data_IF_675365030468
#
_entry.id   IF_675365030468
#
_cell.length_a   1.000
_cell.length_b   1.000
_cell.length_c   1.000
_cell.angle_alpha   90.00
_cell.angle_beta   90.00
_cell.angle_gamma   90.00
#
_symmetry.space_group_name_H-M   'P 1'
#
loop_
_entity.id
_entity.type
_entity.pdbx_description
1 polymer ?
#
# COMPACT_ATOMS: atom_id res chain seq x y z
N UNK A 1 11.35 -10.13 -14.39
CA UNK A 1 11.27 -9.45 -12.99
C UNK A 1 12.59 -9.10 -11.84
N UNK A 2 13.00 -10.98 -11.31
CA UNK A 2 14.16 -10.75 -10.36
C UNK A 2 15.79 -10.04 -10.50
N UNK A 3 15.93 -10.23 -12.10
CA UNK A 3 16.71 -9.25 -12.00
C UNK A 3 16.81 -8.07 -12.08
N UNK A 4 15.75 -7.28 -12.58
CA UNK A 4 15.49 -5.76 -12.37
C UNK A 4 15.09 -5.34 -11.22
N UNK A 5 14.48 -6.35 -10.05
CA UNK A 5 14.49 -5.83 -8.70
C UNK A 5 15.51 -5.41 -7.97
N UNK A 6 16.45 -6.20 -7.82
CA UNK A 6 17.72 -6.28 -7.04
C UNK A 6 18.61 -4.97 -7.51
N UNK A 7 18.97 -4.44 -9.33
CA UNK A 7 19.14 -3.46 -9.64
C UNK A 7 18.59 -2.55 -8.93
N UNK A 8 17.32 -2.35 -8.91
CA UNK A 8 16.63 -0.85 -8.93
C UNK A 8 16.61 -0.73 -7.06
N UNK A 9 16.67 -1.81 -6.38
CA UNK A 9 17.11 -2.00 -4.57
C UNK A 9 17.91 -2.28 -4.21
N UNK A 10 19.29 -1.63 -4.95
CA UNK A 10 20.49 -1.27 -4.41
C UNK A 10 20.74 -2.37 -3.05
N UNK A 11 20.38 -3.40 -3.40
CA UNK A 11 20.03 -4.56 -2.82
C UNK A 11 21.65 -5.32 -1.72
N UNK A 12 22.30 -5.09 -0.65
CA UNK A 12 23.41 -5.69 -0.57
C UNK A 12 22.86 -7.31 -0.46
N UNK A 13 24.82 -7.90 -0.01
CA UNK A 13 24.32 -9.51 -0.19
C UNK A 13 23.47 -10.26 0.23
N UNK A 14 23.05 -9.98 1.29
CA UNK A 14 22.23 -11.03 2.39
C UNK A 14 21.08 -10.33 1.99
N UNK A 15 20.44 -9.48 1.76
CA UNK A 15 19.45 -8.63 1.50
C UNK A 15 18.57 -9.17 0.01
N UNK A 16 19.90 -9.82 -0.93
CA UNK A 16 19.16 -10.03 -2.30
C UNK A 16 19.34 -11.87 -2.42
N UNK A 17 19.87 -12.17 -1.56
CA UNK A 17 19.67 -13.71 -0.86
C UNK A 17 18.02 -13.90 -0.40
N UNK A 18 17.59 -13.53 0.67
CA UNK A 18 16.59 -13.07 1.05
C UNK A 18 15.22 -12.68 -0.30
N UNK A 19 15.72 -11.85 -0.58
CA UNK A 19 14.73 -11.42 -1.72
C UNK A 19 14.48 -12.73 -2.88
N UNK A 20 15.63 -13.24 -3.16
CA UNK A 20 15.68 -14.91 -4.30
C UNK A 20 14.91 -16.04 -3.52
N UNK A 21 14.78 -16.11 -2.21
CA UNK A 21 14.07 -16.98 -1.75
C UNK A 21 12.41 -16.92 -1.72
N UNK A 22 12.04 -15.39 -1.83
CA UNK A 22 10.69 -15.37 -2.04
C UNK A 22 10.03 -16.03 -3.48
N UNK A 23 8.98 -16.82 -3.28
CA UNK A 23 8.60 -17.18 -4.61
C UNK A 23 6.80 -16.03 -4.82
N UNK A 24 7.30 -15.61 -5.66
CA UNK A 24 6.53 -14.30 -5.82
C UNK A 24 5.82 -14.61 -7.18
N UNK A 25 4.44 -15.11 -7.40
CA UNK A 25 3.60 -15.77 -8.52
C UNK A 25 3.08 -14.43 -8.89
N UNK A 26 3.88 -14.47 -10.49
CA UNK A 26 3.29 -13.40 -11.20
C UNK A 26 2.04 -13.15 -11.36
N UNK A 27 1.33 -11.91 -10.69
CA UNK A 27 0.15 -11.29 -10.63
C UNK A 27 -0.37 -10.96 -12.09
N UNK A 28 -1.68 -11.72 -12.41
CA UNK A 28 -2.40 -11.11 -13.53
C UNK A 28 -2.68 -9.77 -13.02
N UNK A 29 -2.46 -8.29 -13.41
CA UNK A 29 -2.68 -6.95 -13.41
C UNK A 29 -4.15 -7.41 -13.82
N UNK A 30 -5.04 -6.93 -12.91
CA UNK A 30 -6.63 -6.76 -13.22
C UNK A 30 -7.52 -8.11 -12.77
N UNK A 31 -6.69 -9.27 -12.59
CA UNK A 31 -7.48 -10.15 -12.20
C UNK A 31 -7.20 -11.11 -10.83
N UNK A 32 -6.40 -10.89 -9.84
CA UNK A 32 -6.33 -10.98 -8.75
C UNK A 32 -5.24 -10.27 -8.37
N UNK A 33 -5.27 -10.02 -6.94
CA UNK A 33 -4.68 -9.25 -5.93
C UNK A 33 -3.30 -9.93 -5.52
N UNK A 34 -2.35 -9.03 -6.00
CA UNK A 34 -1.09 -9.38 -5.77
C UNK A 34 -1.00 -9.87 -4.20
N UNK A 35 0.51 -10.70 -3.85
CA UNK A 35 0.22 -11.29 -2.41
C UNK A 35 0.76 -10.36 -1.46
N UNK A 36 1.32 -9.13 -2.30
CA UNK A 36 1.65 -7.88 -1.63
C UNK A 36 0.53 -6.61 -0.47
N UNK A 37 -0.68 -6.85 -2.29
CA UNK A 37 -2.18 -6.14 -1.52
C UNK A 37 -2.42 -6.99 -0.29
N UNK A 38 -2.88 -8.16 -0.73
CA UNK A 38 -3.12 -8.90 0.84
C UNK A 38 -2.25 -8.91 2.11
N UNK A 39 -0.82 -8.92 1.63
CA UNK A 39 -0.47 -8.86 2.62
C UNK A 39 -0.55 -7.27 3.79
N UNK A 40 -0.24 -6.18 2.80
CA UNK A 40 -0.38 -4.83 3.02
C UNK A 40 -2.02 -4.91 3.83
N UNK A 41 -2.80 -5.26 3.05
CA UNK A 41 -4.12 -4.49 3.17
C UNK A 41 -5.19 -5.71 4.12
N UNK A 42 -4.28 -7.02 4.91
CA UNK A 42 -4.71 -8.04 5.89
C UNK A 42 -5.42 -7.16 7.16
N UNK A 43 -6.90 -7.28 7.76
CA UNK A 43 -7.27 -6.28 8.55
C UNK A 43 -7.07 -4.95 8.62
N UNK A 44 -7.70 -4.16 7.29
CA UNK A 44 -8.13 -3.20 7.11
C UNK A 44 -9.62 -3.46 6.82
N UNK A 45 -10.52 -2.26 7.87
CA UNK A 45 -11.46 -1.99 8.02
C UNK A 45 -11.76 -1.43 7.29
N UNK A 46 -13.24 -0.81 6.20
CA UNK A 46 -13.82 -0.40 5.31
C UNK A 46 -14.96 0.30 6.13
N UNK A 47 -14.62 1.72 6.58
CA UNK A 47 -15.80 3.00 7.34
C UNK A 47 -16.44 3.05 6.81
N UNK A 48 -16.56 3.68 6.00
CA UNK A 48 -17.33 4.84 4.75
C UNK A 48 -16.87 4.75 3.64
N UNK A 49 -17.33 4.60 2.29
CA UNK A 49 -17.27 5.09 1.00
C UNK A 49 -18.08 5.52 0.28
N UNK A 50 -17.85 6.72 -0.68
CA UNK A 50 -18.59 7.51 -1.00
C UNK A 50 -17.92 8.21 -1.89
N UNK A 51 -18.38 8.73 -3.67
CA UNK A 51 -17.86 9.73 -4.51
C UNK A 51 -17.10 10.26 -4.35
N UNK A 52 -15.34 10.04 -4.44
CA UNK A 52 -14.43 11.16 -3.83
C UNK A 52 -14.15 10.74 -2.57
N UNK A 53 -14.61 9.68 -1.91
CA UNK A 53 -14.15 9.93 0.08
C UNK A 53 -14.01 8.43 0.30
N UNK A 54 -13.06 7.81 0.66
CA UNK A 54 -13.11 6.78 1.49
C UNK A 54 -12.52 6.64 2.64
N UNK A 55 -12.78 6.56 4.01
CA UNK A 55 -12.09 5.93 5.21
C UNK A 55 -12.15 4.61 5.57
N UNK A 56 -11.12 4.35 6.22
CA UNK A 56 -10.73 3.20 6.64
C UNK A 56 -10.11 2.92 8.24
N UNK A 57 -10.25 1.82 8.53
CA UNK A 57 -9.33 1.55 10.15
C UNK A 57 -8.48 0.64 10.04
N UNK A 58 -7.30 0.47 10.44
CA UNK A 58 -6.58 -0.20 10.23
C UNK A 58 -5.54 -0.44 11.99
N UNK A 59 -6.15 -1.28 13.12
CA UNK A 59 -5.25 -1.57 13.63
C UNK A 59 -3.76 -2.61 13.95
N UNK A 60 -2.87 -1.64 13.66
CA UNK A 60 -1.51 -1.68 13.26
C UNK A 60 -1.23 -3.09 13.71
N UNK A 61 -0.84 -4.00 12.60
CA UNK A 61 -0.30 -5.21 13.02
C UNK A 61 1.31 -5.23 12.99
N UNK A 62 1.90 -6.69 13.59
CA UNK A 62 2.83 -6.50 13.84
C UNK A 62 4.32 -6.87 12.19
N UNK A 63 3.08 -7.23 11.12
CA UNK A 63 4.09 -7.19 10.00
C UNK A 63 4.49 -6.00 9.38
N UNK A 64 3.66 -4.78 9.98
CA UNK A 64 3.64 -3.63 9.04
C UNK A 64 4.30 -2.85 10.22
N UNK A 65 4.80 -3.11 11.08
CA UNK A 65 5.88 -2.19 11.94
C UNK A 65 7.08 -2.28 11.61
N UNK A 66 8.08 -1.22 11.75
CA UNK A 66 9.42 -1.19 11.82
C UNK A 66 10.00 -1.82 13.13
N UNK A 67 11.41 -1.83 13.23
CA UNK A 67 12.25 -2.26 14.36
C UNK A 67 11.72 -1.74 15.42
N UNK A 68 11.42 -0.29 15.56
CA UNK A 68 10.99 0.50 16.41
C UNK A 68 9.13 0.37 16.91
N UNK A 69 8.97 -0.53 16.29
CA UNK A 69 7.45 -1.00 16.90
C UNK A 69 6.23 -0.12 16.19
N UNK A 70 6.97 0.99 15.53
CA UNK A 70 5.68 2.04 14.80
C UNK A 70 5.05 1.52 13.68
N UNK A 71 4.09 1.87 13.03
CA UNK A 71 3.47 1.60 11.40
C UNK A 71 4.95 1.91 10.38
N UNK A 72 5.09 1.21 9.77
CA UNK A 72 6.39 1.40 8.53
C UNK A 72 6.34 2.20 8.02
N UNK A 73 6.86 3.26 7.57
CA UNK A 73 6.67 4.22 6.94
C UNK A 73 5.89 3.86 5.09
N UNK A 74 7.21 2.79 4.72
CA UNK A 74 6.59 2.23 3.88
C UNK A 74 5.92 0.95 3.60
N UNK A 75 4.76 1.04 4.59
CA UNK A 75 3.21 0.33 5.22
C UNK A 75 2.47 2.03 4.86
N UNK A 76 3.05 3.00 5.41
CA UNK A 76 2.33 3.84 5.16
C UNK A 76 2.56 4.36 3.45
N UNK A 77 3.33 4.45 3.02
CA UNK A 77 3.22 4.67 1.63
C UNK A 77 2.42 3.69 0.52
N UNK A 78 2.23 2.32 1.18
CA UNK A 78 1.38 1.19 0.24
C UNK A 78 -0.12 1.41 0.77
N UNK A 79 -0.30 1.72 2.07
CA UNK A 79 -1.80 2.03 2.65
C UNK A 79 -2.28 3.61 1.46
N UNK A 80 -1.48 4.36 1.21
CA UNK A 80 -1.78 5.15 0.49
C UNK A 80 -2.03 5.29 -1.06
N UNK A 81 -1.02 4.14 -1.55
CA UNK A 81 -1.34 3.96 -2.86
C UNK A 81 -2.78 3.06 -2.80
N UNK A 82 -2.83 2.00 -2.39
CA UNK A 82 -3.80 1.46 -2.26
C UNK A 82 -5.18 1.35 -2.44
N UNK A 83 -5.23 2.02 -1.05
CA UNK A 83 -6.55 3.35 -0.62
C UNK A 83 -6.54 4.36 -1.97
N UNK A 84 -5.83 4.82 -1.85
CA UNK A 84 -5.69 5.95 -2.85
C UNK A 84 -6.45 5.57 -4.39
N UNK A 85 -5.78 4.22 -4.59
CA UNK A 85 -6.32 3.93 -5.97
C UNK A 85 -7.79 3.77 -6.25
N UNK A 86 -8.24 3.20 -5.11
CA UNK A 86 -9.93 2.69 -4.64
C UNK A 86 -10.75 4.39 -5.11
N UNK A 87 -10.38 5.50 -4.40
CA UNK A 87 -11.14 7.03 -4.41
C UNK A 87 -11.05 6.96 -5.89
N UNK A 88 -10.25 7.07 -6.49
CA UNK A 88 -10.12 7.66 -7.98
C UNK A 88 -10.80 6.76 -9.09
N UNK A 89 -11.24 5.27 -8.68
CA UNK A 89 -11.75 4.41 -9.82
C UNK A 89 -12.64 4.45 -9.78
N UNK A 90 -13.28 4.47 -11.58
CA UNK A 90 -14.23 5.20 -11.85
C UNK A 90 -14.99 3.60 -12.23
N UNK A 91 -16.05 3.21 -12.20
CA UNK A 91 -16.35 1.68 -12.82
C UNK A 91 -16.44 1.71 -14.12
N UNK A 92 -16.00 0.72 -14.83
CA UNK A 92 -15.85 0.32 -16.16
C UNK A 92 -15.16 1.24 -17.13
N UNK A 93 -13.96 2.03 -16.33
CA UNK A 93 -12.82 2.83 -16.91
C UNK A 93 -11.67 1.85 -16.32
N UNK A 94 -10.86 1.61 -17.30
CA UNK A 94 -9.14 1.44 -16.35
C UNK A 94 -8.86 1.75 -15.01
N UNK A 95 -7.90 1.63 -14.50
CA UNK A 95 -7.48 1.65 -13.04
C UNK A 95 -7.01 2.37 -13.45
N UNK A 96 -6.93 3.51 -12.58
CA UNK A 96 -5.85 4.80 -12.45
C UNK A 96 -4.45 4.12 -11.89
N UNK A 97 -3.45 4.80 -12.35
CA UNK A 97 -2.14 4.42 -11.23
C UNK A 97 -1.14 5.43 -10.91
N UNK A 98 -0.94 5.72 -9.59
CA UNK A 98 0.19 6.32 -9.00
C UNK A 98 1.05 7.27 -9.63
N UNK A 99 1.12 8.06 -10.21
CA UNK A 99 2.44 8.55 -10.94
C UNK A 99 3.43 9.64 -9.72
N UNK A 100 3.17 10.33 -9.07
CA UNK A 100 3.66 10.89 -8.14
C UNK A 100 2.89 10.63 -6.62
N UNK A 101 4.13 10.95 -5.65
CA UNK A 101 3.63 10.32 -4.12
C UNK A 101 4.43 11.39 -3.10
N UNK A 102 3.69 12.58 -2.77
CA UNK A 102 4.86 13.33 -1.33
C UNK A 102 3.78 12.90 0.13
N UNK A 103 4.35 12.00 0.77
CA UNK A 103 4.26 11.88 2.45
C UNK A 103 4.96 13.02 3.08
N UNK A 104 3.40 13.46 3.92
CA UNK A 104 4.74 13.75 5.55
C UNK A 104 4.11 13.43 6.49
N UNK A 105 5.22 12.79 7.51
CA UNK A 105 5.20 12.43 8.48
C UNK A 105 5.43 13.24 9.84
N UNK A 106 4.43 13.44 10.09
CA UNK A 106 4.36 13.98 11.28
C UNK A 106 3.86 13.89 12.85
N UNK A 107 4.01 12.22 12.44
CA UNK A 107 3.79 11.47 14.27
C UNK A 107 3.87 9.82 13.86
N UNK A 108 3.77 9.07 14.48
CA UNK A 108 4.21 7.33 14.64
C UNK A 108 2.97 6.74 15.19
N UNK A 109 2.53 5.83 14.73
CA UNK A 109 1.81 5.27 15.12
C UNK A 109 2.13 3.03 15.88
N UNK A 110 1.85 2.87 16.87
CA UNK A 110 2.50 1.95 17.46
C UNK A 110 1.57 0.96 17.39
N UNK A 111 2.25 -0.25 17.67
CA UNK A 111 2.09 -1.75 17.61
C UNK A 111 0.72 -1.72 18.20
N UNK A 112 -0.76 -2.49 17.81
CA UNK A 112 -1.86 -2.41 18.11
C UNK A 112 -2.24 -1.24 18.10
N UNK A 113 -2.08 0.25 18.22
CA UNK A 113 -3.17 1.02 17.89
C UNK A 113 -3.89 1.41 16.69
N UNK A 114 -5.22 1.48 16.78
CA UNK A 114 -6.16 1.81 15.67
C UNK A 114 -5.82 3.38 14.97
N UNK A 115 -5.77 2.80 13.64
CA UNK A 115 -5.64 4.46 13.41
C UNK A 115 -6.67 4.11 11.86
N UNK A 116 -7.27 5.99 12.00
CA UNK A 116 -8.30 5.70 11.03
C UNK A 116 -7.75 6.51 9.91
N UNK A 117 -7.78 6.22 8.72
CA UNK A 117 -7.39 7.22 7.76
C UNK A 117 -8.33 7.64 6.72
N UNK A 118 -8.26 8.70 6.21
CA UNK A 118 -9.42 9.33 5.22
C UNK A 118 -8.61 10.13 3.68
N UNK A 119 -9.36 9.35 3.19
CA UNK A 119 -8.70 9.60 1.55
C UNK A 119 -9.71 10.38 0.66
N UNK A 120 -9.21 11.51 0.27
CA UNK A 120 -10.76 12.34 -0.26
C UNK A 120 -9.46 12.73 -2.14
N UNK A 121 -10.41 11.98 -3.04
CA UNK A 121 -9.99 12.87 -4.24
C UNK A 121 -10.12 14.85 -4.08
N UNK A 122 -9.43 15.07 -4.65
CA UNK A 122 -9.67 16.84 -5.15
C UNK A 122 -9.45 16.61 -6.27
N UNK A 123 -10.13 17.70 -6.78
CA UNK A 123 -10.64 18.18 -8.46
C UNK A 123 -10.97 17.10 -8.87
N UNK A 124 -11.57 17.48 -10.36
CA UNK A 124 -12.40 16.67 -11.42
C UNK A 124 -11.60 15.38 -11.57
N UNK A 125 -12.62 14.33 -11.98
CA UNK A 125 -11.81 12.91 -12.00
C UNK A 125 -11.38 13.02 -13.44
N UNK A 126 -9.99 12.43 -13.56
CA UNK A 126 -9.02 12.26 -15.07
C UNK A 126 -10.05 11.57 -15.74
N UNK A 127 -10.67 12.38 -16.86
CA UNK A 127 -11.58 11.88 -18.06
C UNK A 127 -10.50 11.50 -19.29
#
# INVERSE_FOLDING_TARGET
MERLGKEFLQLNKEEAESVSRLNIQPTRVGFQCSFYEDFALRGIRVDTVQPGFVSCTLKVPPRLTDKSGNLAKGAVANLVDEVGAAVVHVEGLPMNVSVDMSIAFLGTAKLNLLVRFFFFQTGLPAV
#
